data_IF_121038665246
#
_entry.id   IF_121038665246
#
_cell.length_a   1.000
_cell.length_b   1.000
_cell.length_c   1.000
_cell.angle_alpha   90.00
_cell.angle_beta   90.00
_cell.angle_gamma   90.00
#
_symmetry.space_group_name_H-M   'P 1'
#
loop_
_entity.id
_entity.type
_entity.pdbx_description
1 polymer ?
#
# COMPACT_ATOMS: atom_id res chain seq x y z
N UNK A 1 10.04 -15.08 -9.80
CA UNK A 1 10.83 -15.47 -8.80
C UNK A 1 10.13 -15.97 -7.68
N UNK A 2 10.65 -16.47 -6.61
CA UNK A 2 9.68 -16.84 -5.12
C UNK A 2 9.19 -15.77 -4.69
N UNK A 3 8.25 -15.06 -4.08
CA UNK A 3 7.56 -14.17 -2.74
C UNK A 3 7.40 -14.95 -1.67
N UNK A 4 6.91 -13.92 -0.53
CA UNK A 4 6.72 -14.19 0.89
C UNK A 4 5.27 -13.32 0.82
N UNK A 5 4.29 -13.91 1.76
CA UNK A 5 3.09 -13.02 2.51
C UNK A 5 3.63 -12.86 4.38
N UNK A 6 3.90 -11.42 4.67
CA UNK A 6 4.72 -11.57 5.69
C UNK A 6 4.37 -10.59 6.29
N UNK A 7 4.22 -10.22 7.73
CA UNK A 7 4.29 -8.84 8.50
C UNK A 7 4.99 -7.65 8.45
N UNK A 8 4.98 -6.70 8.36
CA UNK A 8 6.10 -5.41 8.93
C UNK A 8 4.97 -4.00 9.31
N UNK A 9 5.76 -3.70 9.91
CA UNK A 9 5.80 -2.03 10.62
C UNK A 9 5.54 -1.27 9.23
N UNK A 10 4.77 -0.58 9.18
CA UNK A 10 4.60 0.64 8.03
C UNK A 10 5.62 1.86 8.41
N UNK A 11 6.26 1.70 9.54
CA UNK A 11 7.03 2.67 9.04
C UNK A 11 8.55 2.55 8.88
N UNK A 12 8.47 0.93 8.62
CA UNK A 12 9.93 0.22 8.22
C UNK A 12 9.81 0.20 6.33
N UNK A 13 8.12 0.57 5.90
CA UNK A 13 8.29 -0.17 4.17
C UNK A 13 8.56 1.01 3.65
N UNK A 14 8.94 0.88 1.98
CA UNK A 14 9.86 1.98 1.63
C UNK A 14 9.03 3.18 0.97
N UNK A 15 9.35 4.24 1.15
CA UNK A 15 8.76 5.46 0.57
C UNK A 15 7.88 5.33 -1.21
N UNK A 16 7.11 5.88 -1.51
CA UNK A 16 6.78 5.67 -2.71
C UNK A 16 7.14 6.56 -3.44
N UNK A 17 7.81 5.86 -4.95
CA UNK A 17 8.46 6.74 -6.30
C UNK A 17 7.40 7.76 -6.60
N UNK A 18 6.44 8.34 -5.87
CA UNK A 18 5.18 9.22 -6.18
C UNK A 18 4.11 8.97 -6.31
N UNK A 19 2.72 9.57 -6.46
CA UNK A 19 1.53 8.63 -6.11
C UNK A 19 1.11 9.50 -7.21
N UNK A 20 1.29 9.95 -8.03
CA UNK A 20 0.70 9.63 -9.34
C UNK A 20 0.39 8.70 -10.09
N UNK A 21 -0.32 8.80 -10.95
CA UNK A 21 -1.26 7.80 -12.02
C UNK A 21 -1.68 7.86 -13.40
N UNK A 22 -0.93 7.86 -14.12
CA UNK A 22 -1.09 7.96 -16.05
C UNK A 22 -2.75 7.53 -15.86
N UNK A 23 -3.69 8.37 -15.44
CA UNK A 23 -5.18 7.78 -15.92
C UNK A 23 -5.71 8.90 -16.30
N UNK A 24 -7.12 9.21 -16.28
CA UNK A 24 -7.75 10.39 -17.40
C UNK A 24 -7.81 11.30 -16.31
N UNK A 25 -8.09 12.29 -17.28
CA UNK A 25 -8.19 13.81 -16.70
C UNK A 25 -9.14 14.01 -15.37
N UNK A 26 -10.16 13.64 -15.35
CA UNK A 26 -11.35 13.42 -13.94
C UNK A 26 -10.84 12.32 -13.34
N UNK A 27 -9.35 11.40 -13.01
CA UNK A 27 -9.82 10.05 -12.39
C UNK A 27 -9.09 11.09 -11.21
N UNK A 28 -8.88 10.89 -9.77
CA UNK A 28 -7.97 11.67 -8.66
C UNK A 28 -6.37 11.63 -8.84
N UNK A 29 -5.99 10.57 -9.05
CA UNK A 29 -4.65 10.22 -9.35
C UNK A 29 -4.09 11.56 -10.51
N UNK A 30 -5.03 11.58 -11.19
CA UNK A 30 -4.46 12.69 -12.14
C UNK A 30 -3.97 13.88 -11.25
N UNK A 31 -4.91 14.21 -10.64
CA UNK A 31 -5.27 15.74 -9.96
C UNK A 31 -4.32 15.61 -9.15
N UNK A 32 -4.14 14.64 -7.88
CA UNK A 32 -2.85 13.50 -7.31
C UNK A 32 -1.04 14.06 -7.75
N UNK A 33 -1.20 13.84 -9.23
CA UNK A 33 -0.09 13.97 -9.90
C UNK A 33 0.29 15.12 -10.30
N UNK A 34 -0.82 16.56 -10.98
CA UNK A 34 -0.54 17.69 -11.06
C UNK A 34 -0.60 18.81 -9.84
N UNK A 35 -1.18 18.35 -8.77
CA UNK A 35 -0.60 18.64 -7.34
C UNK A 35 0.51 18.83 -6.72
N UNK A 36 0.89 17.47 -6.78
CA UNK A 36 2.43 17.08 -5.84
C UNK A 36 3.49 18.10 -7.26
N UNK A 37 2.92 17.76 -8.52
CA UNK A 37 4.27 18.88 -9.42
C UNK A 37 4.23 19.68 -9.16
N UNK A 38 2.44 20.76 -9.03
CA UNK A 38 3.24 22.05 -8.64
C UNK A 38 3.88 22.22 -6.77
N UNK A 39 3.55 21.22 -6.07
CA UNK A 39 4.01 21.29 -4.71
C UNK A 39 5.32 21.04 -3.93
N UNK A 40 5.86 20.10 -5.08
CA UNK A 40 7.30 19.30 -4.70
C UNK A 40 7.81 19.35 -5.94
N UNK A 41 7.49 19.89 -7.47
CA UNK A 41 8.39 20.50 -8.33
C UNK A 41 8.85 18.83 -8.91
N UNK A 42 10.42 18.86 -9.21
CA UNK A 42 10.73 17.36 -9.84
C UNK A 42 10.74 16.57 -8.38
N UNK A 43 10.89 16.93 -7.12
CA UNK A 43 10.66 15.72 -6.16
C UNK A 43 9.09 14.87 -6.20
N UNK A 44 8.62 15.31 -6.75
CA UNK A 44 7.01 14.40 -6.77
C UNK A 44 7.49 12.83 -7.32
N UNK A 45 8.32 12.60 -7.74
CA UNK A 45 9.01 10.83 -7.68
C UNK A 45 10.47 10.34 -7.00
N UNK A 46 9.93 11.84 -5.88
CA UNK A 46 11.85 11.29 -5.11
C UNK A 46 10.89 10.95 -3.72
N UNK A 47 11.00 9.71 -3.41
CA UNK A 47 10.60 8.71 -2.34
C UNK A 47 11.32 9.80 -0.79
N UNK A 48 12.48 10.60 -0.80
CA UNK A 48 12.89 11.45 0.04
C UNK A 48 12.31 12.52 0.17
N UNK A 49 11.81 12.90 -0.74
CA UNK A 49 10.80 14.08 -0.72
C UNK A 49 9.60 13.87 0.23
N UNK A 50 9.03 13.18 -0.28
CA UNK A 50 7.57 12.30 0.00
C UNK A 50 7.53 11.49 1.68
N UNK A 51 8.85 10.97 2.31
CA UNK A 51 9.15 11.23 3.04
C UNK A 51 9.39 12.14 4.07
N UNK A 52 10.52 13.42 4.02
CA UNK A 52 10.69 14.41 4.79
C UNK A 52 9.04 15.46 4.68
N UNK A 53 8.27 15.69 3.74
CA UNK A 53 7.28 16.47 3.99
C UNK A 53 6.08 15.71 4.76
N UNK A 54 5.99 14.60 4.65
CA UNK A 54 5.25 13.63 5.62
C UNK A 54 5.87 13.75 6.97
N UNK A 55 7.11 13.60 7.11
CA UNK A 55 7.62 13.55 8.82
C UNK A 55 7.92 15.09 9.45
N UNK A 56 7.67 16.00 8.39
CA UNK A 56 7.75 17.58 8.87
C UNK A 56 6.34 17.50 9.34
N UNK A 57 5.11 16.48 8.89
CA UNK A 57 3.58 17.20 9.28
C UNK A 57 3.08 17.90 8.63
N UNK A 58 4.07 18.10 7.13
CA UNK A 58 3.37 19.49 5.99
C UNK A 58 2.19 19.35 6.00
N UNK A 59 1.12 20.56 6.21
CA UNK A 59 -0.33 20.81 6.21
C UNK A 59 -0.40 20.56 4.69
N UNK A 60 -0.03 20.96 3.56
CA UNK A 60 0.08 21.32 2.28
C UNK A 60 -0.07 19.84 1.41
N UNK A 61 0.74 19.27 1.74
CA UNK A 61 1.16 18.03 1.44
C UNK A 61 0.23 17.10 1.85
N UNK A 62 -0.01 16.91 3.42
CA UNK A 62 -1.03 16.16 3.89
C UNK A 62 -2.50 16.14 3.25
N UNK A 63 -2.80 17.82 2.89
CA UNK A 63 -4.23 18.05 2.36
C UNK A 63 -4.11 17.71 1.13
N UNK A 64 -3.29 17.71 -0.26
CA UNK A 64 -3.18 17.43 -1.25
C UNK A 64 -3.16 15.62 -1.44
N UNK A 65 -2.53 14.99 -0.66
CA UNK A 65 -2.83 13.48 -0.79
C UNK A 65 -3.77 13.02 0.22
N UNK A 66 -4.49 14.22 0.91
CA UNK A 66 -5.60 13.07 1.70
C UNK A 66 -7.24 13.55 0.55
N UNK A 67 -6.79 14.75 -0.39
CA UNK A 67 -8.02 14.95 -0.84
C UNK A 67 -8.34 14.45 -2.14
N UNK A 68 -7.09 13.34 -2.85
CA UNK A 68 -7.50 12.57 -3.64
C UNK A 68 -7.61 10.99 -2.90
N UNK A 69 -6.84 10.67 -2.37
CA UNK A 69 -7.05 9.35 -1.79
C UNK A 69 -8.12 9.08 -0.73
N UNK A 70 -9.36 9.94 -0.73
CA UNK A 70 -9.82 10.04 0.84
C UNK A 70 -11.61 9.84 -0.53
N UNK A 71 -11.18 9.44 -1.48
CA UNK A 71 -12.35 9.80 -3.09
C UNK A 71 -12.11 8.70 -3.76
N UNK A 72 -11.05 7.54 -2.91
CA UNK A 72 -11.23 6.56 -3.95
C UNK A 72 -12.19 4.97 -3.42
N UNK A 73 -12.47 4.28 -3.95
CA UNK A 73 -13.36 3.38 -3.43
C UNK A 73 -13.00 2.57 -2.09
N UNK A 74 -11.63 2.30 -2.93
CA UNK A 74 -11.14 1.28 -1.59
C UNK A 74 -11.13 2.21 -0.48
N UNK A 75 -10.75 3.39 -0.04
CA UNK A 75 -10.37 4.41 1.21
C UNK A 75 -11.91 3.55 2.50
N UNK A 76 -12.77 3.55 1.89
CA UNK A 76 -14.25 3.19 2.75
C UNK A 76 -13.74 2.23 4.17
N UNK A 77 -13.30 1.05 3.26
CA UNK A 77 -13.26 -0.02 4.56
C UNK A 77 -11.75 -0.15 4.85
N UNK A 78 -10.44 0.36 3.95
CA UNK A 78 -9.45 0.13 4.01
C UNK A 78 -8.41 -0.17 5.09
N UNK A 79 -9.03 0.87 6.56
CA UNK A 79 -8.85 0.04 7.69
C UNK A 79 -9.29 -0.90 8.64
N UNK A 80 -10.10 -1.32 8.42
CA UNK A 80 -10.69 -2.21 9.14
C UNK A 80 -10.59 -3.62 7.90
N UNK A 81 -10.01 -3.25 6.83
CA UNK A 81 -9.98 -4.60 6.15
C UNK A 81 -8.20 -4.95 6.29
N UNK A 82 -7.27 -4.23 6.68
CA UNK A 82 -6.05 -4.53 6.77
C UNK A 82 -6.00 -4.79 8.08
N UNK A 83 -6.51 -4.55 9.40
CA UNK A 83 -6.60 -5.12 10.26
C UNK A 83 -6.84 -6.58 10.45
N UNK A 84 -7.94 -6.74 9.77
CA UNK A 84 -8.76 -8.02 9.70
C UNK A 84 -7.56 -9.02 8.75
N UNK A 85 -7.35 -8.77 7.48
CA UNK A 85 -6.36 -9.16 6.47
C UNK A 85 -4.95 -9.52 7.41
N UNK A 86 -5.00 -8.61 8.33
CA UNK A 86 -2.98 -8.67 8.92
C UNK A 86 -3.57 -9.66 10.23
N UNK A 87 -4.52 -10.10 10.94
CA UNK A 87 -5.12 -11.27 11.68
C UNK A 87 -5.01 -12.79 11.27
N UNK A 88 -6.07 -12.30 10.27
CA UNK A 88 -6.06 -13.81 9.55
C UNK A 88 -5.29 -14.45 8.90
N UNK A 89 -3.93 -13.41 8.08
CA UNK A 89 -3.09 -13.83 7.57
C UNK A 89 -2.02 -14.51 8.23
N UNK A 90 -2.10 -14.63 9.87
CA UNK A 90 -0.96 -15.26 10.76
C UNK A 90 -1.61 -16.35 11.01
N UNK A 91 -2.64 -17.14 10.48
CA UNK A 91 -3.33 -18.47 10.87
C UNK A 91 -3.24 -19.36 9.15
N UNK A 92 -2.56 -18.18 8.20
CA UNK A 92 -2.52 -19.47 7.30
C UNK A 92 -0.94 -20.04 7.35
N UNK A 93 -1.17 -21.59 6.99
CA UNK A 93 -0.10 -22.27 6.81
C UNK A 93 1.03 -21.50 6.07
N UNK A 94 0.15 -20.84 5.46
CA UNK A 94 1.31 -20.40 3.65
C UNK A 94 2.09 -18.85 4.74
N UNK A 95 1.66 -18.53 5.79
CA UNK A 95 2.42 -17.57 6.14
C UNK A 95 3.99 -17.57 6.36
N UNK A 96 4.73 -16.33 5.35
CA UNK A 96 6.24 -16.61 5.51
C UNK A 96 6.58 -17.74 5.00
N UNK A 97 6.09 -18.83 4.70
CA UNK A 97 6.76 -19.44 3.70
C UNK A 97 6.82 -18.79 2.02
N UNK A 98 8.12 -19.40 1.27
CA UNK A 98 8.09 -18.90 -0.13
C UNK A 98 6.87 -19.75 -1.28
N UNK A 99 6.26 -19.05 -2.02
CA UNK A 99 5.49 -19.32 -2.65
C UNK A 99 5.94 -19.08 -4.04
N UNK A 100 5.09 -20.08 -5.15
CA UNK A 100 5.95 -19.62 -6.50
C UNK A 100 5.01 -18.49 -6.70
N UNK A 101 5.37 -17.95 -7.94
CA UNK A 101 4.98 -16.43 -8.88
C UNK A 101 4.02 -16.02 -8.62
N UNK A 102 3.37 -17.06 -9.31
CA UNK A 102 2.20 -17.07 -9.42
C UNK A 102 0.92 -16.59 -8.60
N UNK A 103 0.90 -16.57 -7.44
CA UNK A 103 -0.23 -16.25 -6.52
C UNK A 103 -0.95 -17.13 -6.46
N UNK A 104 -1.41 -18.03 -6.48
CA UNK A 104 -2.35 -19.32 -6.77
C UNK A 104 -2.69 -19.53 -5.43
N UNK A 105 -1.87 -20.34 -5.01
CA UNK A 105 -1.75 -20.97 -3.52
C UNK A 105 -2.47 -19.91 -2.64
N UNK A 106 -2.02 -18.63 -2.13
CA UNK A 106 -2.64 -17.77 -1.60
C UNK A 106 -3.46 -16.99 -2.06
N UNK A 107 -4.03 -17.00 -3.08
CA UNK A 107 -5.37 -16.29 -3.25
C UNK A 107 -6.42 -17.73 -3.29
N UNK A 108 -5.79 -18.71 -3.64
CA UNK A 108 -7.25 -19.95 -3.43
C UNK A 108 -6.83 -20.23 -1.91
N UNK A 109 -6.23 -19.85 -1.24
CA UNK A 109 -6.32 -20.06 0.29
C UNK A 109 -7.30 -18.93 0.99
N UNK A 110 -6.97 -17.78 0.50
CA UNK A 110 -7.53 -16.54 1.01
C UNK A 110 -9.24 -16.31 -0.06
N UNK A 111 -9.55 -16.60 -1.08
CA UNK A 111 -10.81 -17.01 -1.86
C UNK A 111 -11.95 -17.21 -0.86
N UNK A 112 -11.97 -17.90 0.25
CA UNK A 112 -13.24 -18.30 1.00
C UNK A 112 -13.23 -17.31 1.96
N UNK A 113 -12.48 -16.37 2.24
CA UNK A 113 -12.94 -15.55 3.27
C UNK A 113 -12.55 -14.06 2.63
N UNK A 114 -12.57 -13.98 1.04
CA UNK A 114 -12.76 -12.60 0.59
C UNK A 114 -13.95 -11.93 0.34
N UNK A 115 -14.64 -12.62 0.67
CA UNK A 115 -16.84 -12.74 0.65
C UNK A 115 -16.90 -11.65 1.85
N UNK A 116 -16.65 -11.95 3.15
CA UNK A 116 -17.01 -12.18 4.51
C UNK A 116 -16.56 -9.98 4.94
N UNK A 117 -17.44 -9.64 5.23
CA UNK A 117 -17.67 -8.11 5.57
C UNK A 117 -16.59 -7.85 6.37
N UNK A 118 -15.89 -6.98 5.96
CA UNK A 118 -14.23 -6.20 6.86
C UNK A 118 -13.25 -7.25 6.73
N UNK A 119 -13.52 -8.28 5.26
CA UNK A 119 -12.26 -9.16 4.57
C UNK A 119 -12.46 -8.71 3.07
N UNK A 120 -12.69 -7.48 2.21
CA UNK A 120 -12.31 -7.26 1.34
C UNK A 120 -11.15 -7.68 0.79
N UNK A 121 -11.50 -8.50 -0.63
CA UNK A 121 -10.15 -9.00 -1.79
C UNK A 121 -9.24 -7.90 -1.78
N UNK A 122 -9.87 -6.72 -1.18
CA UNK A 122 -8.92 -5.23 -1.29
C UNK A 122 -7.73 -5.78 -0.62
N UNK A 123 -7.49 -6.20 0.61
CA UNK A 123 -6.21 -6.24 1.39
C UNK A 123 -5.00 -7.90 1.44
N UNK A 124 -6.48 -8.82 1.77
CA UNK A 124 -5.99 -9.81 2.00
C UNK A 124 -5.64 -10.70 0.74
N UNK A 125 -6.10 -10.34 -0.66
CA UNK A 125 -5.90 -11.08 -1.94
C UNK A 125 -5.10 -10.53 -2.30
N UNK A 126 -4.94 -9.18 -2.41
CA UNK A 126 -4.02 -8.12 -3.03
C UNK A 126 -3.41 -6.73 -1.81
N UNK A 127 -2.21 -7.97 -1.14
CA UNK A 127 -1.89 -6.72 -0.22
C UNK A 127 -0.04 -6.14 -0.80
N UNK A 128 -0.24 -4.74 -0.28
CA UNK A 128 0.73 -4.72 -0.89
C UNK A 128 2.00 -5.00 -1.09
N UNK A 129 2.73 -4.58 -2.45
CA UNK A 129 3.71 -5.53 -3.01
C UNK A 129 5.51 -4.67 -2.58
N UNK A 130 5.93 -4.94 -2.03
CA UNK A 130 7.09 -4.44 -1.60
C UNK A 130 8.30 -5.20 -2.41
N UNK A 131 8.98 -4.55 -3.36
CA UNK A 131 10.27 -5.07 -4.29
C UNK A 131 11.61 -4.69 -2.70
N UNK A 132 12.71 -5.36 -3.72
CA UNK A 132 13.70 -5.08 -2.82
C UNK A 132 14.11 -3.50 -2.73
N UNK A 133 13.62 -2.33 -3.49
CA UNK A 133 14.33 -1.06 -3.52
C UNK A 133 13.03 -0.41 -3.09
N UNK A 134 11.70 -1.18 -3.37
CA UNK A 134 10.40 -0.30 -3.50
C UNK A 134 8.84 -0.39 -3.24
N UNK A 135 8.29 0.72 -3.19
CA UNK A 135 6.83 -0.64 -3.29
C UNK A 135 6.46 -0.50 -5.18
N UNK A 136 6.18 -1.45 -5.13
CA UNK A 136 6.03 -1.89 -6.77
C UNK A 136 4.65 -2.13 -7.02
N UNK A 137 4.06 -2.04 -5.87
CA UNK A 137 2.03 -1.80 -6.03
C UNK A 137 1.52 -1.27 -4.03
N UNK A 138 0.08 -1.24 -4.58
CA UNK A 138 -0.01 -0.57 -3.16
C UNK A 138 0.40 0.79 -2.43
N UNK A 139 1.34 1.21 -3.52
CA UNK A 139 2.01 3.06 -2.77
C UNK A 139 1.03 3.87 -2.13
N UNK A 140 -0.42 4.24 -2.99
CA UNK A 140 -1.50 5.13 -2.42
C UNK A 140 -2.25 4.55 -1.05
N UNK A 141 -2.50 2.82 -1.04
CA UNK A 141 -2.86 2.22 0.12
C UNK A 141 -2.06 2.82 1.31
N UNK A 142 -0.76 2.06 0.59
CA UNK A 142 0.54 2.71 2.42
C UNK A 142 0.66 3.76 3.03
N UNK A 143 0.45 4.98 1.78
CA UNK A 143 0.33 6.42 2.07
C UNK A 143 -0.68 7.02 2.65
N UNK A 144 -1.71 6.41 2.52
CA UNK A 144 -2.95 6.60 3.36
C UNK A 144 -2.64 5.92 4.49
N UNK A 145 -2.58 4.65 4.96
CA UNK A 145 -2.23 4.18 6.31
C UNK A 145 -1.31 5.19 6.98
N UNK A 146 -0.27 5.20 6.09
CA UNK A 146 0.60 6.19 7.15
C UNK A 146 -0.34 7.17 7.90
N UNK A 147 -1.01 8.14 7.03
CA UNK A 147 -2.14 9.14 7.56
C UNK A 147 -2.48 9.07 8.61
N UNK A 148 -3.61 7.61 8.46
CA UNK A 148 -4.05 7.18 9.89
C UNK A 148 -3.70 6.28 10.38
N UNK A 149 -2.68 5.62 10.80
CA UNK A 149 -1.95 4.69 11.08
C UNK A 149 -0.43 5.07 11.82
N UNK A 150 -0.26 4.94 12.79
CA UNK A 150 1.20 5.37 13.55
C UNK A 150 2.38 4.02 13.31
N UNK A 151 3.63 4.36 12.84
CA UNK A 151 4.80 3.77 12.13
C UNK A 151 5.14 2.10 12.62
N UNK A 152 4.62 2.15 13.74
CA UNK A 152 4.63 0.51 14.51
C UNK A 152 3.62 0.02 14.10
N UNK A 153 2.19 0.34 13.53
CA UNK A 153 1.29 -0.55 13.24
C UNK A 153 1.75 -1.56 11.85
N UNK A 154 1.62 -2.88 12.14
CA UNK A 154 1.76 -4.01 11.46
C UNK A 154 0.74 -4.10 10.47
N UNK A 155 1.09 -4.77 9.12
CA UNK A 155 0.59 -4.99 8.27
C UNK A 155 1.03 -6.00 7.24
N UNK A 156 0.21 -6.76 7.02
CA UNK A 156 0.28 -7.98 5.21
C UNK A 156 0.69 -7.27 4.49
N UNK A 157 1.58 -7.83 4.25
CA UNK A 157 2.98 -7.05 2.90
C UNK A 157 2.94 -8.32 1.72
N UNK A 158 3.69 -8.22 0.29
CA UNK A 158 3.85 -9.30 0.31
C UNK A 158 5.44 -8.49 -0.47
N UNK A 159 6.03 -9.77 0.06
CA UNK A 159 8.09 -9.35 -0.49
C UNK A 159 8.22 -10.13 -1.77
N UNK A 160 8.62 -9.14 -2.58
CA UNK A 160 9.17 -10.13 -4.06
C UNK A 160 10.37 -10.40 -4.09
N UNK A 161 11.00 -11.65 -4.09
CA UNK A 161 12.19 -12.32 -3.62
C UNK A 161 13.21 -11.21 -5.15
N UNK A 162 14.52 -11.00 -4.18
CA UNK A 162 15.46 -10.61 -4.96
C UNK A 162 16.07 -12.12 -6.15
N UNK A 163 15.94 -11.56 -7.19
CA UNK A 163 17.05 -12.64 -7.90
C UNK A 163 18.19 -12.70 -7.39
N UNK A 164 18.38 -13.96 -7.07
CA UNK A 164 19.92 -14.21 -6.07
C UNK A 164 20.98 -14.43 -7.66
#
# INVERSE_FOLDING_TARGET
MAHRFVIRRLGALPWPHGLGKNAGDTHPYKKLDTQLKNYLGDGRYDPAAHQRAYQSADPEYRRIVLDALTQMPWSIDLLDDVDAATTLARSSPLFNQPLPDDQSQWSDWARPYCTAKGLTSTWLGCPADIGPTCLADGRHRITYLRFHRPPEYEILVRVLGTAR
#
